data_IF_119007131533
#
_entry.id   IF_119007131533
#
_cell.length_a   1.000
_cell.length_b   1.000
_cell.length_c   1.000
_cell.angle_alpha   90.00
_cell.angle_beta   90.00
_cell.angle_gamma   90.00
#
_symmetry.space_group_name_H-M   'P 1'
#
loop_
_entity.id
_entity.type
_entity.pdbx_description
1 polymer ?
#
# COMPACT_ATOMS: atom_id res chain seq x y z
N UNK A 1 26.37 -37.67 -59.59
CA UNK A 1 25.65 -37.59 -58.35
C UNK A 1 24.84 -35.84 -58.07
N UNK A 2 23.71 -35.75 -58.58
CA UNK A 2 23.49 -34.57 -59.43
C UNK A 2 22.98 -33.21 -57.73
N UNK A 3 24.01 -32.51 -57.99
CA UNK A 3 23.64 -31.36 -56.76
C UNK A 3 22.07 -30.56 -56.55
N UNK A 4 21.24 -30.63 -57.61
CA UNK A 4 20.10 -30.37 -57.28
C UNK A 4 19.15 -31.02 -56.55
N UNK A 5 19.10 -32.53 -56.27
CA UNK A 5 18.37 -32.89 -55.30
C UNK A 5 18.69 -32.81 -53.59
N UNK A 6 20.58 -32.38 -53.29
CA UNK A 6 20.57 -32.16 -51.86
C UNK A 6 20.06 -30.71 -51.56
N UNK A 7 19.55 -29.44 -51.82
CA UNK A 7 19.08 -28.73 -52.04
C UNK A 7 17.57 -28.92 -51.90
N UNK A 8 16.50 -29.75 -52.24
CA UNK A 8 15.01 -30.07 -51.90
C UNK A 8 14.85 -30.49 -50.47
N UNK A 9 15.57 -30.93 -49.32
CA UNK A 9 15.02 -31.30 -48.27
C UNK A 9 15.79 -31.10 -47.30
N UNK A 10 15.87 -29.29 -47.05
CA UNK A 10 16.26 -28.54 -45.95
C UNK A 10 15.28 -27.61 -45.82
N UNK A 11 14.00 -27.74 -46.49
CA UNK A 11 12.98 -26.57 -46.35
C UNK A 11 11.73 -27.08 -45.64
N UNK A 12 11.76 -28.34 -44.63
CA UNK A 12 10.64 -29.09 -43.92
C UNK A 12 10.38 -29.42 -42.84
N UNK A 13 11.88 -28.54 -42.14
CA UNK A 13 11.99 -28.80 -40.52
C UNK A 13 11.97 -27.18 -39.69
N UNK A 14 11.30 -25.87 -40.84
CA UNK A 14 11.79 -24.95 -39.29
C UNK A 14 10.36 -24.10 -39.45
N UNK A 15 9.55 -25.11 -38.75
CA UNK A 15 7.67 -24.17 -39.57
C UNK A 15 6.66 -24.95 -37.70
N UNK A 16 7.40 -25.13 -36.53
CA UNK A 16 7.55 -25.56 -35.36
C UNK A 16 8.06 -25.64 -34.05
N UNK A 17 8.33 -24.24 -33.84
CA UNK A 17 8.70 -23.63 -32.65
C UNK A 17 8.76 -22.39 -32.21
N UNK A 18 7.78 -21.70 -32.22
CA UNK A 18 7.02 -20.45 -32.55
C UNK A 18 5.28 -20.29 -31.93
N UNK A 19 5.33 -21.21 -30.58
CA UNK A 19 4.22 -21.12 -30.18
C UNK A 19 4.35 -21.22 -28.48
N UNK A 20 4.88 -20.22 -27.93
CA UNK A 20 4.91 -20.56 -26.20
C UNK A 20 5.66 -19.51 -25.80
N UNK A 21 5.94 -18.23 -26.08
CA UNK A 21 5.99 -16.91 -25.01
C UNK A 21 4.56 -16.69 -24.53
N UNK A 22 3.87 -17.59 -23.82
CA UNK A 22 3.25 -16.95 -23.02
C UNK A 22 3.79 -15.67 -22.27
N UNK A 23 3.63 -14.70 -22.39
CA UNK A 23 4.20 -13.12 -21.83
C UNK A 23 3.10 -13.73 -19.93
N UNK A 24 4.57 -13.69 -19.05
CA UNK A 24 4.32 -13.76 -17.69
C UNK A 24 3.65 -12.04 -17.68
N UNK A 25 2.50 -11.96 -17.19
CA UNK A 25 2.40 -10.82 -16.56
C UNK A 25 3.44 -10.29 -15.44
N UNK A 26 4.08 -9.34 -16.08
CA UNK A 26 5.01 -8.53 -15.23
C UNK A 26 4.07 -7.45 -14.24
N UNK A 27 2.89 -8.19 -13.57
CA UNK A 27 2.04 -7.44 -12.57
C UNK A 27 2.71 -7.39 -11.68
N UNK A 28 3.83 -6.15 -11.60
CA UNK A 28 4.35 -6.06 -10.50
C UNK A 28 4.20 -4.60 -9.85
N UNK A 29 3.41 -3.49 -10.03
CA UNK A 29 3.33 -2.58 -9.22
C UNK A 29 2.92 -2.61 -8.19
N UNK A 30 3.29 -2.93 -7.31
CA UNK A 30 2.80 -3.42 -5.58
C UNK A 30 2.34 -1.93 -5.16
N UNK A 31 1.05 -0.73 -6.41
CA UNK A 31 0.87 -0.13 -5.78
C UNK A 31 0.02 -0.05 -4.41
N UNK A 32 0.14 1.07 -3.46
CA UNK A 32 -1.00 0.87 -2.47
C UNK A 32 -2.37 1.53 -2.63
N UNK A 33 -3.06 1.01 -2.05
CA UNK A 33 -4.44 1.54 -1.91
C UNK A 33 -4.46 2.91 -1.44
N UNK A 34 -5.26 4.09 -2.35
CA UNK A 34 -5.45 5.35 -1.58
C UNK A 34 -6.92 5.67 -1.48
N UNK A 35 -7.07 6.07 -1.17
CA UNK A 35 -9.00 6.05 -0.45
C UNK A 35 -8.92 7.97 -0.38
N UNK A 36 -9.96 8.20 -1.07
CA UNK A 36 -10.23 9.95 -0.69
C UNK A 36 -11.20 10.22 0.11
N UNK A 37 -11.04 10.47 1.26
CA UNK A 37 -11.84 10.73 2.39
C UNK A 37 -12.90 12.22 1.85
N UNK A 38 -13.91 12.07 2.29
CA UNK A 38 -15.40 13.42 2.57
C UNK A 38 -14.68 13.47 4.11
N UNK A 39 -14.25 15.18 4.13
CA UNK A 39 -14.42 15.70 5.65
C UNK A 39 -15.46 16.20 5.13
N UNK A 40 -15.82 16.24 6.90
CA UNK A 40 -17.30 16.65 7.71
C UNK A 40 -16.91 17.06 9.00
N UNK A 41 -16.83 18.72 8.95
CA UNK A 41 -16.53 19.33 9.96
C UNK A 41 -14.98 18.98 10.17
N UNK A 42 -14.23 18.32 11.03
CA UNK A 42 -13.49 18.13 11.81
C UNK A 42 -13.05 16.53 11.41
N UNK A 43 -13.78 15.67 10.70
CA UNK A 43 -13.41 14.43 10.79
C UNK A 43 -13.57 14.09 9.62
N UNK A 44 -12.35 13.07 8.90
CA UNK A 44 -12.78 12.39 8.05
C UNK A 44 -13.61 11.04 7.64
N UNK A 45 -13.94 11.09 6.48
CA UNK A 45 -15.06 9.49 6.77
C UNK A 45 -14.66 9.37 5.47
N UNK A 46 -14.74 7.67 5.95
CA UNK A 46 -14.46 6.40 4.85
C UNK A 46 -15.30 5.32 5.06
N UNK A 47 -15.30 4.90 4.01
CA UNK A 47 -16.25 3.30 4.26
C UNK A 47 -15.47 1.89 4.68
N UNK A 48 -15.94 1.04 4.79
CA UNK A 48 -15.25 -0.20 5.31
C UNK A 48 -14.85 -0.71 4.12
N UNK A 49 -16.16 -0.69 3.22
CA UNK A 49 -16.17 -1.27 1.92
C UNK A 49 -14.67 -1.08 1.22
N UNK A 50 -14.48 0.29 1.44
CA UNK A 50 -13.19 0.88 0.79
C UNK A 50 -11.37 0.03 0.95
N UNK A 51 -11.53 -0.69 2.15
CA UNK A 51 -10.13 -1.61 2.16
C UNK A 51 -10.29 -3.47 1.38
N UNK A 52 -11.59 -3.21 0.86
CA UNK A 52 -11.43 -4.78 -0.04
C UNK A 52 -11.12 -5.88 0.87
N UNK A 53 -10.10 -6.31 0.15
CA UNK A 53 -9.48 -7.31 1.28
C UNK A 53 -8.17 -7.34 1.79
N UNK A 54 -7.55 -6.15 1.95
CA UNK A 54 -6.23 -5.39 2.25
C UNK A 54 -6.38 -5.51 3.94
N UNK A 55 -5.57 -5.54 4.86
CA UNK A 55 -5.80 -4.68 6.21
C UNK A 55 -5.47 -3.53 6.41
N UNK A 56 -5.51 -2.24 4.97
CA UNK A 56 -4.84 -1.19 5.34
C UNK A 56 -5.18 -0.21 4.40
N UNK A 57 -5.37 1.02 4.34
CA UNK A 57 -5.90 1.88 2.79
C UNK A 57 -4.87 3.30 3.68
N UNK A 58 -4.33 3.83 2.56
CA UNK A 58 -3.87 4.95 2.53
C UNK A 58 -4.80 6.43 2.37
N UNK A 59 -5.02 7.04 3.66
CA UNK A 59 -6.23 7.86 3.40
C UNK A 59 -5.76 9.28 2.89
N UNK A 60 -5.70 9.61 1.75
CA UNK A 60 -5.45 11.03 1.14
C UNK A 60 -6.82 12.28 2.01
N UNK A 61 -6.46 13.10 2.99
CA UNK A 61 -6.93 13.66 3.75
C UNK A 61 -6.77 15.74 2.87
N UNK A 62 -7.89 15.85 3.02
CA UNK A 62 -7.97 17.49 2.91
C UNK A 62 -7.08 18.49 3.53
N UNK A 63 -5.92 18.65 3.51
CA UNK A 63 -5.25 20.47 4.53
C UNK A 63 -4.21 19.20 4.92
N UNK A 64 -4.00 17.60 4.63
CA UNK A 64 -2.75 17.14 5.30
C UNK A 64 -1.91 17.47 4.29
N UNK A 65 -0.38 16.91 4.25
CA UNK A 65 0.30 17.21 3.79
C UNK A 65 1.09 16.21 3.59
N UNK A 66 0.86 14.65 3.91
CA UNK A 66 0.77 13.20 3.71
C UNK A 66 -0.29 12.39 4.16
N UNK A 67 -0.51 11.81 3.34
CA UNK A 67 -1.78 10.41 3.90
C UNK A 67 -1.58 10.27 5.70
N UNK A 68 -3.21 10.03 5.68
CA UNK A 68 -3.20 8.79 6.91
C UNK A 68 -2.89 7.11 6.64
N UNK A 69 -2.43 6.52 7.50
CA UNK A 69 -2.29 5.22 7.18
C UNK A 69 -3.10 4.43 7.50
N UNK A 70 -4.65 3.84 7.68
CA UNK A 70 -5.99 3.52 8.32
C UNK A 70 -5.70 1.78 8.33
N UNK A 71 -5.49 1.24 9.41
CA UNK A 71 -5.67 -0.40 9.60
C UNK A 71 -6.67 -0.77 10.29
N UNK A 72 -6.80 -2.08 9.45
CA UNK A 72 -8.38 -2.79 9.71
C UNK A 72 -7.28 -3.86 11.07
N UNK A 73 -7.84 -4.08 11.89
CA UNK A 73 -7.15 -5.29 13.04
C UNK A 73 -8.14 -6.04 12.78
N UNK A 74 -7.66 -7.91 13.48
CA UNK A 74 -8.08 -8.97 13.17
C UNK A 74 -9.49 -9.09 14.02
N UNK A 75 -9.70 -8.40 14.64
CA UNK A 75 -10.76 -7.83 15.95
C UNK A 75 -11.52 -7.04 15.48
N UNK A 76 -11.75 -6.34 14.18
CA UNK A 76 -12.82 -5.35 13.46
C UNK A 76 -12.37 -4.24 14.33
N UNK A 77 -11.51 -3.74 14.69
CA UNK A 77 -10.84 -2.20 15.30
C UNK A 77 -10.10 -1.11 14.19
N UNK A 78 -10.27 -0.32 14.41
CA UNK A 78 -9.44 0.42 13.12
C UNK A 78 -8.38 1.40 13.98
N UNK A 79 -7.23 1.32 14.22
CA UNK A 79 -6.48 2.95 14.16
C UNK A 79 -6.17 3.61 12.90
N UNK A 80 -6.07 4.95 12.91
CA UNK A 80 -5.49 5.56 12.09
C UNK A 80 -4.23 6.54 12.49
N UNK A 81 -3.17 6.80 12.11
CA UNK A 81 -1.95 7.32 11.98
C UNK A 81 -1.66 8.00 10.96
N UNK A 82 -0.70 8.88 11.45
CA UNK A 82 -0.05 9.98 10.57
C UNK A 82 1.29 9.59 9.66
N UNK A 83 0.98 9.11 8.32
CA UNK A 83 2.46 8.64 7.62
C UNK A 83 3.83 9.34 8.02
N UNK A 84 3.50 10.51 9.02
CA UNK A 84 4.90 11.69 8.57
C UNK A 84 5.80 10.51 9.67
N UNK A 85 7.03 10.71 9.46
CA UNK A 85 8.27 10.27 10.29
C UNK A 85 8.37 11.49 10.93
N UNK A 86 8.48 10.79 12.59
CA UNK A 86 8.67 11.62 13.55
C UNK A 86 10.31 11.89 13.61
N UNK A 87 10.83 11.50 13.06
CA UNK A 87 12.84 11.88 12.85
C UNK A 87 12.41 13.01 12.49
N UNK A 88 12.48 13.67 10.86
CA UNK A 88 12.87 14.33 9.99
C UNK A 88 11.76 14.52 8.92
N UNK A 89 9.80 14.16 9.17
CA UNK A 89 9.08 14.55 8.36
C UNK A 89 9.24 13.77 7.12
N UNK A 90 9.53 12.57 6.98
CA UNK A 90 9.53 11.82 5.70
C UNK A 90 8.16 11.28 5.48
N UNK A 91 7.41 10.71 4.47
CA UNK A 91 6.71 9.79 4.82
C UNK A 91 6.96 8.25 4.77
N UNK A 92 6.19 7.62 6.10
CA UNK A 92 6.44 6.42 6.00
C UNK A 92 5.78 5.17 5.42
N UNK A 93 6.27 4.30 4.54
CA UNK A 93 5.64 3.59 3.90
C UNK A 93 5.41 1.86 4.72
N UNK A 94 3.88 1.42 4.20
CA UNK A 94 3.58 0.40 4.46
C UNK A 94 4.80 -0.84 4.22
N UNK A 95 4.72 -2.04 4.74
CA UNK A 95 5.46 -3.34 4.74
C UNK A 95 4.60 -4.41 5.06
N UNK A 96 5.06 -5.54 4.90
CA UNK A 96 4.33 -6.78 5.31
C UNK A 96 4.34 -6.71 7.18
N UNK A 97 3.48 -6.03 7.18
CA UNK A 97 3.24 -6.30 8.95
C UNK A 97 3.79 -5.03 9.85
N UNK A 98 4.54 -3.91 9.18
CA UNK A 98 5.37 -3.00 9.87
C UNK A 98 4.92 -1.58 8.89
N UNK A 99 4.86 -0.28 9.39
CA UNK A 99 5.30 0.73 8.80
C UNK A 99 7.23 1.12 8.76
N UNK A 100 7.97 1.65 7.88
CA UNK A 100 9.26 1.69 7.56
C UNK A 100 9.41 3.01 7.21
N UNK A 101 10.32 4.26 7.68
CA UNK A 101 10.40 5.11 6.86
C UNK A 101 11.80 5.10 5.89
N UNK A 102 11.34 5.17 4.92
CA UNK A 102 12.62 4.92 3.55
C UNK A 102 14.34 5.98 3.91
N UNK A 103 13.85 6.93 4.87
CA UNK A 103 14.96 8.06 4.65
C UNK A 103 15.82 7.47 5.67
N UNK A 104 15.75 7.15 6.88
CA UNK A 104 16.37 6.97 7.95
C UNK A 104 16.44 5.14 8.63
N UNK A 105 15.20 4.64 8.19
CA UNK A 105 14.94 3.20 8.70
C UNK A 105 14.58 3.25 10.09
N UNK A 106 14.09 4.26 10.32
CA UNK A 106 12.85 3.98 11.42
C UNK A 106 11.67 3.14 11.10
N UNK A 107 10.97 2.38 12.10
CA UNK A 107 10.17 1.60 11.93
C UNK A 107 9.13 1.41 13.39
N UNK A 108 7.75 1.62 12.84
CA UNK A 108 6.68 1.51 13.46
C UNK A 108 5.56 0.86 13.37
N UNK A 109 5.16 0.45 14.17
CA UNK A 109 3.91 -1.01 14.66
C UNK A 109 2.90 -0.41 13.56
N UNK A 110 1.76 -0.94 12.77
CA UNK A 110 0.42 -0.72 12.33
C UNK A 110 -0.29 -0.06 13.05
N UNK A 111 -0.36 0.23 14.52
CA UNK A 111 -0.57 1.39 15.20
C UNK A 111 0.29 2.62 16.18
N UNK A 112 1.95 2.87 14.86
CA UNK A 112 2.06 3.75 15.25
C UNK A 112 3.53 3.78 16.10
N UNK A 113 3.40 2.77 17.16
CA UNK A 113 4.70 2.84 18.16
C UNK A 113 6.17 2.44 17.80
N UNK A 114 6.95 2.81 18.37
CA UNK A 114 8.12 2.65 17.78
C UNK A 114 8.57 1.18 17.95
N UNK A 115 9.33 0.68 16.87
CA UNK A 115 10.05 -0.37 16.94
C UNK A 115 11.46 -0.56 17.06
N UNK A 116 12.30 0.87 15.81
CA UNK A 116 13.06 0.96 15.76
C UNK A 116 13.20 2.35 15.01
N UNK A 117 14.53 3.37 15.68
CA UNK A 117 15.20 4.38 15.44
C UNK A 117 15.45 4.73 14.41
N UNK A 118 15.61 5.90 13.87
CA UNK A 118 16.27 6.67 14.97
C UNK A 118 15.30 7.76 15.63
N UNK A 119 14.19 7.63 15.22
CA UNK A 119 12.47 8.15 15.55
C UNK A 119 12.76 8.48 16.93
N UNK A 120 12.48 9.31 17.63
CA UNK A 120 12.27 9.87 18.97
C UNK A 120 10.89 9.86 19.05
N UNK A 121 9.74 9.44 18.56
CA UNK A 121 8.44 9.51 18.86
C UNK A 121 7.89 8.92 18.01
N UNK A 122 6.65 8.24 18.92
CA UNK A 122 5.89 7.58 17.97
C UNK A 122 4.65 8.34 16.77
N UNK A 123 4.10 7.57 15.43
CA UNK A 123 3.51 8.27 14.93
C UNK A 123 2.13 9.10 15.24
N UNK A 124 1.75 9.88 15.17
CA UNK A 124 0.64 10.52 15.50
C UNK A 124 -0.31 10.10 14.93
N UNK A 125 -1.28 9.64 16.36
CA UNK A 125 -2.68 9.23 16.27
C UNK A 125 -3.58 9.39 16.23
N UNK A 126 -5.00 9.22 15.66
CA UNK A 126 -6.09 9.98 15.35
C UNK A 126 -7.34 9.16 15.78
N UNK A 127 -8.63 9.69 16.59
CA UNK A 127 -9.46 9.08 17.20
C UNK A 127 -10.29 8.60 16.16
N UNK A 128 -10.12 6.73 16.22
CA UNK A 128 -10.86 6.42 15.32
C UNK A 128 -12.69 6.07 15.98
N UNK A 129 -14.00 6.55 15.54
CA UNK A 129 -15.18 5.69 15.16
C UNK A 129 -15.33 5.02 14.26
N UNK A 130 -16.43 3.82 14.87
CA UNK A 130 -16.67 3.38 13.58
C UNK A 130 -18.47 3.58 13.85
N UNK A 131 -18.96 3.92 12.80
CA UNK A 131 -20.69 4.09 12.88
C UNK A 131 -21.15 3.41 11.62
N UNK A 132 -21.99 2.03 11.69
CA UNK A 132 -22.21 1.09 10.75
C UNK A 132 -20.82 0.89 10.11
N UNK A 133 -21.20 1.19 8.51
CA UNK A 133 -20.04 0.89 7.34
C UNK A 133 -19.32 2.34 7.18
N UNK A 134 -19.04 3.19 8.37
CA UNK A 134 -18.66 4.34 8.06
C UNK A 134 -17.44 4.31 9.18
N UNK A 135 -16.07 5.20 9.08
CA UNK A 135 -14.93 4.67 9.52
C UNK A 135 -15.15 6.68 9.65
N UNK A 136 -15.48 7.05 10.85
CA UNK A 136 -14.69 8.31 11.32
C UNK A 136 -13.51 8.50 12.24
N UNK A 137 -12.50 9.35 11.52
CA UNK A 137 -11.33 9.58 11.96
C UNK A 137 -11.22 11.10 12.48
N UNK A 138 -10.99 11.33 13.90
CA UNK A 138 -10.95 13.01 14.24
C UNK A 138 -9.88 13.44 13.87
N UNK A 139 -9.12 14.66 13.23
CA UNK A 139 -8.46 15.30 13.15
C UNK A 139 -8.10 16.30 14.15
N UNK A 140 -9.40 16.73 14.91
CA UNK A 140 -8.86 17.78 16.06
C UNK A 140 -8.13 17.12 17.31
N UNK A 141 -8.01 15.74 17.57
CA UNK A 141 -6.96 15.36 19.11
C UNK A 141 -6.45 14.67 18.48
N UNK A 142 -5.58 14.21 19.51
CA UNK A 142 -4.39 12.74 19.59
C UNK A 142 -5.71 12.21 20.00
N UNK A 143 -5.33 10.54 19.81
CA UNK A 143 -5.53 9.35 20.28
C UNK A 143 -4.40 9.21 21.29
N UNK A 144 -4.92 8.86 22.62
CA UNK A 144 -3.58 8.07 23.89
C UNK A 144 -2.93 6.77 23.12
#
# INVERSE_FOLDING_TARGET
MNRRRFLGRLEAASAAAIAGAIGLPLSGCLGFHYVNATLVGNRLVIRQEEFGREPFVLVDAPGQALPLYVYRHSDGSYTAVSTRCMHLGCQVEPTAGHLVCPCHGSEYTNDGRILKGPTPLPLRKFPVLVDGERILIDLSAEAS
#
